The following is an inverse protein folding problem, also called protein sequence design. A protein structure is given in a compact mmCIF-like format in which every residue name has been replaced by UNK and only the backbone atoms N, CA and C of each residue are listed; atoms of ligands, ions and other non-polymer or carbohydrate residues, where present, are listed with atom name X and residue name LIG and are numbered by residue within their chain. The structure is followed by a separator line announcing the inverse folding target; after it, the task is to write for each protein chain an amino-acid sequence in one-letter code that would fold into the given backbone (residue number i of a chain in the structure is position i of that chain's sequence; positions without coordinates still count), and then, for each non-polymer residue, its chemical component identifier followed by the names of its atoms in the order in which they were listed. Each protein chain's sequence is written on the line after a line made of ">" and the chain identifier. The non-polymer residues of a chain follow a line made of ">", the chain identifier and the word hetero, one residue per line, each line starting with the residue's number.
data_IF_392381488771
#
_entry.id   IF_392381488771
#
_cell.length_a   1.000
_cell.length_b   1.000
_cell.length_c   1.000
_cell.angle_alpha   90.00
_cell.angle_beta   90.00
_cell.angle_gamma   90.00
#
_symmetry.space_group_name_H-M   'P 1'
#
loop_
_entity.id
_entity.type
_entity.pdbx_description
1 polymer ?
#
# COMPACT_ATOMS: atom_id res chain seq x y z
N UNK A 1 19.28 -8.19 -22.19
CA UNK A 1 18.65 -7.56 -21.09
C UNK A 1 18.14 -8.05 -20.00
N UNK A 2 19.10 -8.31 -18.90
CA UNK A 2 18.52 -8.77 -17.75
C UNK A 2 17.03 -7.77 -16.89
N UNK A 3 15.66 -8.75 -17.03
CA UNK A 3 14.34 -7.97 -16.38
C UNK A 3 15.38 -7.46 -14.80
N UNK A 4 14.74 -6.36 -14.76
CA UNK A 4 15.48 -6.21 -13.50
C UNK A 4 14.34 -6.54 -12.54
N UNK A 5 14.59 -6.79 -11.44
CA UNK A 5 13.87 -7.39 -10.80
C UNK A 5 12.71 -6.49 -10.03
N UNK A 6 11.21 -7.21 -9.87
CA UNK A 6 10.13 -5.79 -9.30
C UNK A 6 9.16 -6.74 -8.58
N UNK A 7 8.44 -5.64 -7.89
CA UNK A 7 7.34 -6.46 -6.91
C UNK A 7 6.24 -7.31 -7.88
N UNK A 8 6.08 -8.53 -7.70
CA UNK A 8 5.22 -9.15 -8.23
C UNK A 8 3.52 -8.91 -8.27
N UNK A 9 3.72 -8.40 -6.70
CA UNK A 9 1.52 -7.00 -6.73
C UNK A 9 1.93 -5.82 -7.67
N UNK A 10 2.65 -5.15 -7.25
CA UNK A 10 2.68 -3.71 -7.63
C UNK A 10 3.66 -3.21 -8.92
N UNK A 11 4.57 -3.83 -9.14
CA UNK A 11 5.56 -3.71 -10.26
C UNK A 11 6.47 -2.59 -10.03
N UNK A 12 6.99 -2.21 -8.66
CA UNK A 12 7.67 -1.81 -8.71
C UNK A 12 9.03 -2.31 -8.76
N UNK A 13 9.99 -1.11 -9.38
CA UNK A 13 11.38 -1.30 -9.07
C UNK A 13 12.18 -1.05 -8.30
N UNK A 14 12.49 -1.54 -7.05
CA UNK A 14 12.99 -1.51 -6.07
C UNK A 14 14.33 -2.15 -5.65
N UNK A 15 15.53 -1.36 -4.96
CA UNK A 15 16.39 -2.03 -4.95
C UNK A 15 16.73 -3.11 -3.78
N UNK A 16 15.43 -3.15 -2.74
CA UNK A 16 14.87 -3.74 -1.62
C UNK A 16 13.67 -4.82 -1.96
N UNK A 17 13.60 -6.15 -2.02
CA UNK A 17 12.35 -6.82 -1.85
C UNK A 17 12.32 -7.77 -1.18
N UNK A 18 11.00 -8.15 -0.60
CA UNK A 18 11.16 -9.23 0.85
C UNK A 18 10.25 -10.78 -0.20
N UNK A 19 10.74 -11.47 0.29
CA UNK A 19 10.43 -12.94 -0.34
C UNK A 19 9.03 -13.67 0.56
N UNK A 20 8.35 -14.02 0.12
CA UNK A 20 7.25 -14.79 1.38
C UNK A 20 6.74 -16.21 0.53
N UNK A 21 6.70 -17.11 1.03
CA UNK A 21 6.41 -18.21 1.07
C UNK A 21 5.01 -18.53 1.87
N UNK A 22 4.10 -18.81 1.40
CA UNK A 22 2.92 -19.69 2.36
C UNK A 22 3.18 -21.22 1.78
N UNK A 23 2.64 -21.63 2.82
CA UNK A 23 2.64 -23.50 2.64
C UNK A 23 2.02 -23.55 1.79
N UNK A 24 2.46 -24.63 0.90
CA UNK A 24 2.56 -25.42 -0.18
C UNK A 24 1.96 -24.30 -1.67
N UNK A 25 2.66 -22.71 -1.40
CA UNK A 25 2.57 -21.79 -2.50
C UNK A 25 3.49 -21.29 -3.07
N UNK A 26 4.01 -21.26 -4.10
CA UNK A 26 5.01 -20.76 -5.12
C UNK A 26 5.37 -19.53 -4.50
N UNK A 27 6.67 -19.35 -4.38
CA UNK A 27 7.71 -18.01 -3.57
C UNK A 27 7.31 -16.93 -3.91
N UNK A 28 6.36 -16.08 -3.24
CA UNK A 28 6.45 -14.58 -3.73
C UNK A 28 7.10 -13.42 -3.29
N UNK A 29 7.39 -12.26 -4.44
CA UNK A 29 8.17 -11.14 -4.05
C UNK A 29 7.54 -10.23 -4.30
N UNK A 30 7.74 -9.14 -3.17
CA UNK A 30 6.70 -8.13 -2.62
C UNK A 30 7.92 -6.89 -2.71
N UNK A 31 7.89 -5.70 -2.86
CA UNK A 31 8.32 -4.30 -2.16
C UNK A 31 7.56 -4.36 -0.65
N UNK A 32 8.35 -3.25 0.09
CA UNK A 32 8.00 -3.71 1.22
C UNK A 32 6.01 -3.29 2.12
N UNK A 33 6.00 -2.35 1.08
CA UNK A 33 4.47 -1.77 0.77
C UNK A 33 3.41 -3.07 0.50
N UNK A 34 3.60 -3.86 -0.54
CA UNK A 34 2.81 -4.89 -0.75
C UNK A 34 2.77 -6.08 -0.23
N UNK A 35 4.00 -5.86 0.98
CA UNK A 35 4.45 -6.96 1.71
C UNK A 35 2.99 -6.70 3.28
N UNK A 36 3.71 -5.41 3.67
CA UNK A 36 2.54 -5.46 4.68
C UNK A 36 1.53 -5.24 4.49
N UNK A 37 0.87 -4.88 2.80
CA UNK A 37 -0.48 -5.50 2.69
C UNK A 37 -0.96 -6.64 2.53
N UNK A 38 -0.37 -7.68 2.80
CA UNK A 38 -0.34 -9.06 2.13
C UNK A 38 -0.16 -9.54 3.19
N UNK A 39 0.73 -9.74 4.50
CA UNK A 39 0.77 -10.41 5.14
C UNK A 39 0.40 -9.71 6.14
N UNK A 40 0.55 -10.37 7.46
CA UNK A 40 0.28 -10.03 9.09
C UNK A 40 1.53 -9.98 9.75
N UNK A 41 2.65 -10.14 9.09
CA UNK A 41 4.23 -10.49 9.98
C UNK A 41 4.74 -8.67 9.65
N UNK A 42 3.95 -7.77 9.03
CA UNK A 42 4.32 -6.35 9.67
C UNK A 42 3.20 -5.49 10.29
N UNK A 43 2.20 -6.14 10.25
CA UNK A 43 0.85 -5.91 10.53
C UNK A 43 0.07 -5.12 12.05
N UNK A 44 0.73 -3.85 12.61
CA UNK A 44 0.94 -3.88 14.60
C UNK A 44 -0.39 -3.21 14.57
N UNK A 45 -0.53 -3.42 15.77
CA UNK A 45 -2.07 -2.25 15.81
C UNK A 45 -2.08 -1.05 16.51
N UNK A 46 -1.02 -0.40 15.67
CA UNK A 46 -0.95 1.19 15.48
C UNK A 46 -1.09 1.74 13.69
N UNK A 47 -1.62 0.79 13.35
CA UNK A 47 -2.08 1.10 11.78
C UNK A 47 -3.42 1.50 11.72
N UNK A 48 -3.50 3.19 11.50
CA UNK A 48 -4.28 4.24 11.71
C UNK A 48 -4.69 3.84 10.07
N UNK A 49 -5.85 3.76 9.93
CA UNK A 49 -6.98 3.86 8.57
C UNK A 49 -6.79 2.87 7.66
N UNK A 50 -7.99 2.08 7.70
CA UNK A 50 -8.09 1.00 6.56
C UNK A 50 -9.49 1.53 5.53
N UNK A 51 -8.96 1.51 4.16
CA UNK A 51 -10.04 1.76 3.32
C UNK A 51 -10.72 0.35 2.71
N UNK A 52 -11.79 0.18 2.83
CA UNK A 52 -12.81 -0.88 2.99
C UNK A 52 -13.02 -0.16 1.65
N UNK A 53 -12.59 -1.16 0.03
CA UNK A 53 -13.97 -1.37 -0.91
C UNK A 53 -13.92 -2.59 -2.08
N UNK A 54 -14.80 -2.79 -2.20
CA UNK A 54 -15.35 -3.92 -3.06
C UNK A 54 -14.76 -4.61 -4.32
N UNK A 55 -13.80 -3.87 -4.97
CA UNK A 55 -12.73 -4.37 -5.82
C UNK A 55 -12.10 -3.59 -6.17
N UNK A 56 -10.58 -3.16 -5.25
CA UNK A 56 -9.74 -2.22 -5.28
C UNK A 56 -8.46 -2.70 -6.30
N UNK A 57 -7.96 -2.00 -6.80
CA UNK A 57 -6.30 -2.43 -7.10
C UNK A 57 -5.30 -2.02 -5.98
N UNK A 58 -5.15 -3.10 -5.13
CA UNK A 58 -4.35 -3.19 -3.54
C UNK A 58 -2.88 -2.49 -4.50
N UNK A 59 -2.49 -2.70 -5.87
CA UNK A 59 -1.51 -2.34 -6.68
C UNK A 59 -0.94 -1.28 -6.83
N UNK A 60 -2.40 -0.10 -6.63
CA UNK A 60 -2.14 1.10 -7.35
C UNK A 60 -2.12 1.79 -5.96
N UNK A 61 -2.68 1.30 -4.89
CA UNK A 61 -2.74 1.95 -3.26
C UNK A 61 -1.29 1.68 -2.82
N UNK A 62 -0.66 0.71 -2.79
CA UNK A 62 0.58 0.13 -2.59
C UNK A 62 1.54 1.30 -3.31
N UNK A 63 1.22 1.73 -4.20
CA UNK A 63 2.16 2.61 -4.92
C UNK A 63 1.92 3.87 -5.05
N UNK A 64 0.66 4.39 -4.54
CA UNK A 64 0.77 5.92 -4.55
C UNK A 64 0.76 5.99 -2.64
N UNK A 65 0.74 4.88 -1.77
CA UNK A 65 1.29 5.03 -0.39
C UNK A 65 2.35 5.10 -0.33
N UNK A 66 3.39 4.24 -1.16
CA UNK A 66 5.25 5.03 -1.39
C UNK A 66 5.01 6.18 -2.04
N UNK A 67 4.52 6.07 -3.14
CA UNK A 67 4.57 8.20 -3.69
C UNK A 67 4.40 9.39 -2.43
N UNK A 68 3.37 9.07 -1.81
CA UNK A 68 2.68 9.81 -0.44
C UNK A 68 4.56 9.67 0.59
N UNK A 69 4.91 9.20 0.93
CA UNK A 69 5.70 8.66 1.77
C UNK A 69 7.06 9.54 1.43
N UNK A 70 7.15 9.20 0.11
CA UNK A 70 8.36 9.90 -0.32
C UNK A 70 7.72 11.58 -0.59
N UNK A 71 7.20 11.93 -1.21
CA UNK A 71 6.56 13.22 -1.07
C UNK A 71 6.19 13.58 0.21
N UNK A 72 5.96 13.25 1.31
CA UNK A 72 6.08 14.26 2.70
C UNK A 72 7.37 14.02 3.06
N UNK A 73 8.32 13.26 2.85
CA UNK A 73 9.91 13.55 3.07
C UNK A 73 10.62 14.69 2.17
N UNK A 74 9.80 14.36 1.07
CA UNK A 74 10.62 15.82 -0.29
C UNK A 74 11.16 16.71 0.68
N UNK A 75 12.06 17.72 0.16
CA UNK A 75 12.44 19.10 0.75
C UNK A 75 11.42 19.90 0.27
N UNK A 76 10.86 19.62 -0.79
CA UNK A 76 9.55 20.28 -1.53
C UNK A 76 8.38 20.45 -0.93
N UNK A 77 7.95 21.62 -0.61
CA UNK A 77 7.27 22.04 0.52
C UNK A 77 5.39 22.03 -0.87
N UNK A 78 5.37 22.09 -2.16
CA UNK A 78 4.56 21.69 -2.66
C UNK A 78 3.86 20.22 -3.11
N UNK A 79 5.36 19.94 -3.03
CA UNK A 79 4.74 18.00 -2.54
C UNK A 79 4.00 17.70 -2.14
N UNK A 80 5.02 18.18 -0.41
CA UNK A 80 4.45 17.54 0.96
C UNK A 80 2.66 18.25 1.42
N UNK A 81 2.43 19.08 0.77
CA UNK A 81 1.46 19.57 0.63
C UNK A 81 0.24 19.13 -0.08
N UNK A 82 0.93 18.58 -0.91
CA UNK A 82 0.08 17.49 -2.25
C UNK A 82 0.19 16.30 -1.51
N UNK A 83 0.83 15.49 -0.88
CA UNK A 83 0.65 14.38 -0.41
C UNK A 83 0.19 14.38 0.88
N UNK A 84 -0.28 15.24 1.93
CA UNK A 84 -1.24 15.57 2.83
C UNK A 84 -2.36 15.63 2.48
N UNK A 85 -2.79 16.77 1.43
CA UNK A 85 -3.93 16.66 0.90
C UNK A 85 -4.77 15.65 0.65
N UNK A 86 -3.70 14.99 -0.24
CA UNK A 86 -4.27 13.44 -0.20
C UNK A 86 -4.51 12.72 1.07
N UNK A 87 -3.39 12.07 1.81
CA UNK A 87 -3.73 11.73 2.47
C UNK A 87 -4.85 11.99 3.56
N UNK A 88 -5.32 13.67 3.72
CA UNK A 88 -6.36 13.99 4.39
C UNK A 88 -8.02 13.45 3.74
N UNK A 89 -7.68 13.44 2.40
CA UNK A 89 -8.83 12.53 1.48
C UNK A 89 -9.41 11.49 1.79
N UNK A 90 -8.06 10.91 1.94
CA UNK A 90 -7.96 9.17 2.37
C UNK A 90 -8.76 9.03 3.19
N UNK A 91 -7.97 9.70 4.53
CA UNK A 91 -8.74 9.34 5.74
C UNK A 91 -9.75 9.88 6.05
N UNK A 92 -10.86 10.81 5.63
CA UNK A 92 -12.23 11.57 5.67
C UNK A 92 -12.49 10.17 4.93
N UNK A 93 -12.42 9.42 4.49
CA UNK A 93 -13.07 8.32 3.15
C UNK A 93 -13.15 7.13 4.22
N UNK A 94 -11.85 7.17 5.24
CA UNK A 94 -11.72 5.82 5.68
C UNK A 94 -13.13 6.00 7.45
N UNK A 95 -12.86 6.80 7.72
CA UNK A 95 -13.97 7.54 9.00
C UNK A 95 -15.11 6.93 8.79
N UNK A 96 -15.66 7.40 7.20
CA UNK A 96 -16.84 6.61 6.91
C UNK A 96 -17.38 5.34 6.58
N UNK A 97 -16.23 4.55 6.62
CA UNK A 97 -16.47 3.29 6.73
C UNK A 97 -16.44 2.63 8.04
N UNK A 98 -15.46 3.00 8.71
CA UNK A 98 -15.80 2.42 10.59
C UNK A 98 -17.01 3.07 11.38
N UNK A 99 -17.51 4.34 10.84
CA UNK A 99 -19.42 4.39 11.18
C UNK A 99 -19.82 3.39 10.47
N UNK A 100 -19.46 2.89 8.93
CA UNK A 100 -20.25 2.00 8.66
C UNK A 100 -20.24 0.90 9.28
N UNK A 101 -19.50 0.33 9.50
CA UNK A 101 -19.26 -1.12 10.65
C UNK A 101 -19.47 -0.89 12.07
N UNK A 102 -19.23 -0.03 12.50
CA UNK A 102 -19.48 -0.08 14.26
C UNK A 102 -17.75 0.46 14.79
N UNK A 103 -17.46 1.69 15.49
CA UNK A 103 -16.35 2.15 15.70
C UNK A 103 -15.36 1.26 17.36
N UNK A 104 -16.68 0.94 17.44
CA UNK A 104 -15.75 0.31 19.31
C UNK A 104 -15.39 -1.13 18.94
N UNK A 105 -15.00 -1.49 17.88
CA UNK A 105 -14.24 -2.97 17.29
C UNK A 105 -13.21 -2.34 16.34
N UNK A 106 -12.19 -1.71 16.11
CA UNK A 106 -11.64 -1.34 15.51
C UNK A 106 -10.46 -2.22 14.86
N UNK A 107 -10.56 -3.78 15.89
CA UNK A 107 -9.51 -4.69 15.55
C UNK A 107 -10.49 -5.77 14.95
N UNK A 108 -11.89 -6.04 15.36
CA UNK A 108 -12.49 -6.56 14.12
C UNK A 108 -12.85 -6.27 13.10
N UNK A 109 -12.74 -4.87 12.77
CA UNK A 109 -13.00 -4.48 11.43
C UNK A 109 -12.02 -4.63 10.49
N UNK A 110 -10.41 -4.67 11.08
CA UNK A 110 -9.26 -5.20 10.65
C UNK A 110 -9.03 -6.35 9.73
N UNK A 111 -9.51 -7.37 10.71
CA UNK A 111 -10.05 -8.79 10.64
C UNK A 111 -11.20 -9.37 9.86
N UNK A 112 -12.00 -8.50 9.84
CA UNK A 112 -12.99 -8.82 9.35
C UNK A 112 -13.08 -8.17 7.48
N UNK A 113 -12.23 -7.22 7.38
CA UNK A 113 -12.27 -6.74 6.35
C UNK A 113 -10.55 -7.16 5.62
N UNK A 114 -9.74 -7.45 6.38
CA UNK A 114 -8.64 -8.52 5.96
C UNK A 114 -9.03 -10.14 5.23
N UNK A 115 -10.05 -10.16 5.97
CA UNK A 115 -10.46 -11.90 5.85
C UNK A 115 -11.10 -11.85 4.52
N UNK A 116 -11.94 -10.50 4.03
CA UNK A 116 -12.53 -10.20 3.02
C UNK A 116 -11.57 -9.94 1.86
N UNK A 117 -10.41 -9.74 1.99
CA UNK A 117 -9.69 -9.02 1.35
C UNK A 117 -9.46 -7.79 0.46
N UNK A 118 -10.72 -6.95 1.77
CA UNK A 118 -11.03 -5.68 1.51
C UNK A 118 -10.66 -4.54 2.24
N UNK A 119 -9.14 -5.23 3.10
CA UNK A 119 -8.27 -4.16 3.61
C UNK A 119 -6.97 -3.31 2.72
N UNK A 120 -6.92 -2.14 3.22
CA UNK A 120 -5.95 -1.14 2.58
C UNK A 120 -5.91 -0.32 3.53
N UNK A 121 -4.33 -0.60 3.92
CA UNK A 121 -3.75 0.10 5.12
C UNK A 121 -3.59 1.52 3.88
N UNK A 122 -3.90 2.83 4.75
CA UNK A 122 -3.39 3.98 4.62
C UNK A 122 -2.39 5.03 4.95
N UNK A 123 -2.01 4.42 6.31
CA UNK A 123 -0.87 4.85 7.19
C UNK A 123 0.05 3.56 7.38
N UNK A 124 1.61 4.15 7.87
CA UNK A 124 2.64 2.58 8.02
C UNK A 124 2.91 3.00 9.21
N UNK A 125 3.64 2.87 9.63
CA UNK A 125 4.41 2.58 11.10
C UNK A 125 5.66 3.42 10.85
N UNK A 126 6.28 4.39 11.75
CA UNK A 126 7.16 5.52 11.06
C UNK A 126 8.19 4.77 10.27
N UNK A 127 8.62 3.69 11.60
CA UNK A 127 9.77 2.59 10.98
C UNK A 127 9.98 2.18 9.22
N UNK A 128 8.29 1.50 9.08
CA UNK A 128 8.22 1.18 7.84
C UNK A 128 8.27 2.53 6.76
N UNK A 129 7.80 3.71 7.05
CA UNK A 129 7.95 5.04 6.26
C UNK A 129 9.26 5.34 6.16
N UNK A 130 9.86 5.08 6.78
CA UNK A 130 11.56 5.56 7.21
C UNK A 130 12.89 4.07 6.37
N UNK A 131 12.33 3.22 6.38
CA UNK A 131 12.72 2.21 5.19
C UNK A 131 12.28 2.63 4.34
N UNK A 132 10.99 2.90 3.43
CA UNK A 132 10.76 3.31 2.20
C UNK A 132 11.44 4.36 1.69
N UNK A 133 11.67 5.37 2.74
CA UNK A 133 12.29 6.71 1.86
C UNK A 133 13.54 6.22 1.36
N UNK A 134 14.22 5.20 2.27
CA UNK A 134 15.59 5.32 2.07
C UNK A 134 16.06 4.01 1.05
N UNK A 135 14.55 3.66 0.22
CA UNK A 135 14.61 2.39 -0.84
C UNK A 135 15.31 3.60 -2.39
N UNK A 136 15.93 3.14 -3.06
CA UNK A 136 15.65 3.59 -4.34
C UNK A 136 14.94 2.57 -5.45
N UNK A 137 14.10 3.87 -5.60
CA UNK A 137 12.76 3.62 -6.07
C UNK A 137 12.79 4.01 -7.93
N UNK A 138 12.68 3.05 -8.87
CA UNK A 138 12.06 3.02 -10.31
C UNK A 138 10.55 3.49 -10.66
N UNK A 139 9.91 4.34 -9.87
CA UNK A 139 8.84 4.84 -10.09
C UNK A 139 7.85 4.70 -11.35
N UNK A 140 7.00 4.23 -11.46
CA UNK A 140 6.49 3.65 -12.58
C UNK A 140 5.99 4.81 -13.72
N UNK A 141 6.01 5.15 -14.77
CA UNK A 141 6.06 6.22 -15.63
C UNK A 141 4.09 5.79 -15.82
N UNK A 142 3.43 7.16 -16.95
CA UNK A 142 1.84 7.30 -16.22
C UNK A 142 2.06 6.36 -17.69
N UNK A 143 2.89 5.73 -18.39
CA UNK A 143 2.31 4.25 -19.33
C UNK A 143 1.78 3.23 -18.45
N UNK A 144 3.15 3.09 -17.79
CA UNK A 144 3.34 2.07 -16.59
C UNK A 144 2.28 1.72 -16.16
N UNK A 145 1.83 3.23 -14.96
CA UNK A 145 0.62 2.79 -14.72
C UNK A 145 -0.73 2.63 -15.13
N UNK A 146 -0.68 3.36 -16.46
CA UNK A 146 -2.16 2.61 -16.72
C UNK A 146 -2.55 1.32 -17.55
N UNK A 147 -1.18 0.63 -17.79
CA UNK A 147 -0.72 -0.99 -17.73
C UNK A 147 -1.07 -1.86 -16.21
N UNK A 148 -0.66 -1.44 -15.00
CA UNK A 148 -0.91 -1.72 -13.98
C UNK A 148 -2.63 -1.48 -13.30
N UNK A 149 -3.15 -0.65 -13.84
CA UNK A 149 -4.49 -0.07 -13.58
C UNK A 149 -5.34 -1.39 -15.11
N UNK A 150 -4.93 -1.54 -15.58
CA UNK A 150 -5.98 -1.93 -17.10
C UNK A 150 -5.68 -3.48 -16.77
N UNK A 151 -4.28 -3.64 -16.35
CA UNK A 151 -4.30 -5.54 -15.95
C UNK A 151 -5.18 -6.19 -14.66
N UNK A 152 -5.87 -5.10 -13.91
CA UNK A 152 -6.71 -5.18 -12.50
C UNK A 152 -7.96 -4.73 -13.00
N UNK A 153 -8.42 -4.29 -13.49
CA UNK A 153 -10.19 -4.04 -14.00
C UNK A 153 -10.68 -4.87 -14.75
N UNK A 154 -9.66 -5.40 -15.29
CA UNK A 154 -10.26 -7.00 -16.42
C UNK A 154 -10.50 -8.15 -15.61
N UNK A 155 -9.81 -8.38 -14.43
CA UNK A 155 -10.16 -9.22 -13.83
C UNK A 155 -11.55 -9.64 -12.57
#
# INVERSE_FOLDING_TARGET
>A
MEKQPCCQLCGIVTDKLYRFQEDKQPERVYCLMCFEQQTDELATDSTVGYYGVKRHPRASFALLKRAMIHALNSPDEVQQNKAKRVLRKLSESAELIADTYGSNRSDDLRDVLGRQGRLVLLDSEKDIQQQISAEKDGFPDASQWAEIYSRRVKK
#
